data_IF_482239629727
#
_entry.id   IF_482239629727
#
_cell.length_a   1.000
_cell.length_b   1.000
_cell.length_c   1.000
_cell.angle_alpha   90.00
_cell.angle_beta   90.00
_cell.angle_gamma   90.00
#
_symmetry.space_group_name_H-M   'P 1'
#
loop_
_entity.id
_entity.type
_entity.pdbx_description
1 polymer ?
#
# COMPACT_ATOMS: atom_id res chain seq x y z
N UNK A 1 12.99 75.96 -35.37
CA UNK A 1 12.68 75.43 -34.18
C UNK A 1 13.03 73.74 -34.03
N UNK A 2 13.96 73.47 -33.23
CA UNK A 2 14.47 71.91 -33.43
C UNK A 2 14.55 71.57 -31.97
N UNK A 3 12.78 70.57 -31.54
CA UNK A 3 12.71 69.87 -30.70
C UNK A 3 13.26 68.80 -30.43
N UNK A 4 14.08 68.92 -29.61
CA UNK A 4 15.11 67.99 -28.69
C UNK A 4 14.15 66.74 -28.03
N UNK A 5 13.97 65.66 -28.52
CA UNK A 5 13.31 64.40 -28.03
C UNK A 5 14.61 64.13 -26.81
N UNK A 6 14.77 64.53 -25.25
CA UNK A 6 15.25 63.55 -24.24
C UNK A 6 14.58 62.05 -24.57
N UNK A 7 15.51 60.94 -25.20
CA UNK A 7 15.08 59.90 -24.47
C UNK A 7 15.70 58.99 -22.80
N UNK A 8 14.68 59.87 -22.14
CA UNK A 8 15.17 59.10 -20.62
C UNK A 8 15.42 57.26 -20.96
N UNK A 9 16.54 56.78 -21.17
CA UNK A 9 16.71 55.24 -20.88
C UNK A 9 16.79 54.86 -19.69
N UNK A 10 15.54 54.18 -18.77
CA UNK A 10 15.15 53.90 -17.88
C UNK A 10 16.23 52.25 -17.94
N UNK A 11 17.46 52.73 -17.40
CA UNK A 11 17.89 51.83 -16.88
C UNK A 11 17.17 50.92 -16.08
N UNK A 12 15.94 49.94 -16.29
CA UNK A 12 15.60 48.53 -14.97
C UNK A 12 17.23 47.95 -15.09
N UNK A 13 17.94 48.19 -13.74
CA UNK A 13 18.71 48.14 -12.77
C UNK A 13 18.36 46.43 -12.50
N UNK A 14 17.69 45.60 -13.02
CA UNK A 14 17.39 44.49 -12.57
C UNK A 14 18.86 43.97 -12.14
N UNK A 15 18.68 44.28 -9.95
CA UNK A 15 19.26 43.70 -9.20
C UNK A 15 19.00 42.33 -9.51
N UNK A 16 20.07 41.53 -10.01
CA UNK A 16 20.41 40.27 -9.66
C UNK A 16 20.20 40.02 -7.95
N UNK A 17 19.10 39.83 -7.26
CA UNK A 17 19.65 39.79 -5.93
C UNK A 17 20.23 37.98 -5.91
N UNK A 18 21.38 38.43 -6.06
CA UNK A 18 22.35 37.55 -5.11
C UNK A 18 21.84 36.91 -3.98
N UNK A 19 21.10 35.50 -3.87
CA UNK A 19 20.57 35.24 -2.87
C UNK A 19 21.86 35.58 -2.09
N UNK A 20 21.33 36.70 -1.10
CA UNK A 20 21.84 36.48 0.16
C UNK A 20 22.22 35.42 0.67
N UNK A 21 23.57 34.59 0.91
CA UNK A 21 24.01 33.05 1.64
C UNK A 21 23.45 33.95 3.12
N UNK A 22 22.24 32.70 3.29
CA UNK A 22 21.31 33.14 4.69
C UNK A 22 23.13 33.15 5.60
N UNK A 23 23.17 34.18 6.67
CA UNK A 23 24.32 34.46 7.43
C UNK A 23 23.36 33.36 8.74
N UNK A 24 24.18 32.37 8.59
CA UNK A 24 23.18 31.30 9.52
C UNK A 24 24.71 30.93 10.63
N UNK A 25 24.21 30.38 11.71
CA UNK A 25 25.60 29.85 12.57
C UNK A 25 25.41 28.55 12.64
N UNK A 26 26.84 27.87 12.33
CA UNK A 26 27.07 26.55 12.54
C UNK A 26 26.67 26.12 14.03
N UNK A 27 26.12 24.86 14.02
CA UNK A 27 24.92 24.73 14.61
C UNK A 27 25.25 22.80 15.28
N UNK A 28 26.07 22.57 16.15
CA UNK A 28 25.70 20.84 16.40
C UNK A 28 24.79 20.42 16.60
N UNK A 29 24.05 19.43 16.21
CA UNK A 29 22.89 18.90 16.27
C UNK A 29 22.95 17.15 16.83
N UNK A 30 22.68 16.96 17.91
CA UNK A 30 23.19 15.59 18.16
C UNK A 30 21.60 14.96 18.09
N UNK A 31 21.39 13.46 17.87
CA UNK A 31 20.53 12.88 17.51
C UNK A 31 20.31 11.67 18.60
N UNK A 32 19.12 11.56 18.70
CA UNK A 32 18.83 9.95 19.53
C UNK A 32 18.44 9.43 18.73
N UNK A 33 18.25 7.92 18.81
CA UNK A 33 17.32 6.91 18.05
C UNK A 33 17.18 5.59 19.03
N UNK A 34 15.67 5.07 19.62
CA UNK A 34 15.86 3.93 20.15
C UNK A 34 14.90 2.73 19.38
N UNK A 35 15.78 2.06 18.52
CA UNK A 35 15.12 0.78 17.62
C UNK A 35 15.31 -0.27 18.18
N UNK A 36 14.61 -0.99 18.12
CA UNK A 36 14.53 -2.82 18.16
C UNK A 36 16.32 -3.28 17.96
N UNK A 37 16.51 -2.23 17.07
CA UNK A 37 17.53 -3.55 16.07
C UNK A 37 19.12 -2.95 16.03
N UNK A 38 18.84 -2.06 16.53
CA UNK A 38 19.82 -0.84 16.76
C UNK A 38 19.84 0.30 15.13
N UNK A 39 20.75 1.18 15.30
CA UNK A 39 20.26 2.63 14.87
C UNK A 39 21.49 3.07 14.11
N UNK A 40 21.49 2.82 12.76
CA UNK A 40 22.67 3.99 12.04
C UNK A 40 22.00 4.79 11.36
N UNK A 41 22.62 5.94 11.15
CA UNK A 41 22.13 6.88 9.65
C UNK A 41 23.09 6.68 8.15
N UNK A 42 22.52 6.75 7.80
CA UNK A 42 23.48 6.73 6.19
C UNK A 42 22.96 7.94 5.30
N UNK A 43 21.81 8.53 5.25
CA UNK A 43 21.15 9.46 5.36
C UNK A 43 19.99 10.25 5.69
N UNK A 44 20.38 11.70 5.88
CA UNK A 44 19.84 12.49 6.89
C UNK A 44 18.96 13.80 5.94
N UNK A 45 17.80 13.80 6.29
CA UNK A 45 17.25 15.15 5.53
C UNK A 45 16.90 16.36 6.29
N UNK A 46 16.90 17.56 6.58
CA UNK A 46 17.07 18.46 7.34
C UNK A 46 15.82 19.49 6.51
N UNK A 47 15.03 20.14 7.22
CA UNK A 47 14.10 20.67 7.21
C UNK A 47 13.53 21.53 7.73
N UNK A 48 14.25 23.02 7.81
CA UNK A 48 14.07 24.19 8.79
C UNK A 48 12.24 24.79 8.11
N UNK A 49 11.40 24.98 8.97
CA UNK A 49 9.96 25.16 9.28
C UNK A 49 9.56 26.00 9.30
N UNK A 50 8.85 27.02 9.16
CA UNK A 50 8.61 28.73 9.52
C UNK A 50 7.08 28.70 10.54
N UNK A 51 7.08 29.56 10.86
CA UNK A 51 5.85 30.03 11.52
C UNK A 51 4.67 29.62 11.06
N UNK A 52 4.59 29.65 9.60
CA UNK A 52 3.14 29.76 8.69
C UNK A 52 3.16 27.48 8.37
N UNK A 53 3.94 27.33 8.84
CA UNK A 53 4.11 25.58 8.94
C UNK A 53 4.64 25.40 7.60
N UNK A 54 5.34 26.11 6.38
CA UNK A 54 6.05 26.00 5.43
C UNK A 54 7.86 26.01 5.41
N UNK A 55 8.08 25.23 4.62
CA UNK A 55 9.58 24.77 4.24
C UNK A 55 10.07 26.08 4.07
N UNK A 56 11.21 26.69 5.04
CA UNK A 56 12.25 27.73 4.97
C UNK A 56 13.41 27.22 3.92
N UNK A 57 13.84 26.04 4.59
CA UNK A 57 14.89 25.20 3.73
C UNK A 57 15.13 23.71 3.73
N UNK A 58 15.91 23.62 3.34
CA UNK A 58 16.05 21.82 2.78
C UNK A 58 17.35 21.64 2.87
N UNK A 59 18.13 20.44 3.84
CA UNK A 59 19.44 20.37 3.56
C UNK A 59 19.31 19.32 3.53
N UNK A 60 20.30 17.82 3.02
CA UNK A 60 21.06 17.06 2.66
C UNK A 60 22.46 16.40 3.80
N UNK A 61 22.51 15.56 4.60
CA UNK A 61 23.51 14.92 4.85
C UNK A 61 23.32 13.26 4.60
N UNK A 62 25.33 12.97 4.47
CA UNK A 62 25.40 11.74 4.32
C UNK A 62 25.81 11.05 5.83
N UNK A 63 26.41 9.83 5.81
CA UNK A 63 26.93 8.74 6.72
C UNK A 63 28.14 10.05 6.80
N UNK A 64 29.12 10.86 6.04
CA UNK A 64 29.92 11.14 6.23
C UNK A 64 30.20 12.56 7.02
N UNK A 65 28.61 13.39 7.13
CA UNK A 65 28.52 13.94 7.44
C UNK A 65 28.35 14.19 9.25
N UNK A 66 28.03 12.57 9.75
CA UNK A 66 27.42 12.32 10.63
C UNK A 66 28.37 11.28 11.61
N UNK A 67 28.55 11.90 12.70
CA UNK A 67 29.87 11.36 13.36
C UNK A 67 29.27 11.22 14.64
N UNK A 68 29.27 9.94 15.82
CA UNK A 68 28.74 9.92 16.65
C UNK A 68 27.03 10.25 17.25
N UNK A 69 26.30 10.07 15.75
CA UNK A 69 25.01 10.52 15.73
C UNK A 69 24.83 11.95 16.05
N UNK A 70 26.03 12.77 15.55
CA UNK A 70 25.77 14.27 15.34
C UNK A 70 26.30 14.48 14.25
N UNK A 71 25.64 15.68 14.16
CA UNK A 71 25.70 16.31 12.94
C UNK A 71 25.96 17.86 13.06
N UNK A 72 26.56 18.81 11.70
CA UNK A 72 26.56 20.15 11.94
C UNK A 72 25.90 21.08 10.57
N UNK A 73 24.65 21.56 10.86
CA UNK A 73 24.25 22.38 10.06
C UNK A 73 23.99 23.90 10.17
N UNK A 74 24.46 24.94 9.05
CA UNK A 74 24.29 26.18 9.06
C UNK A 74 22.94 26.48 9.56
N UNK A 75 22.48 27.03 10.45
CA UNK A 75 21.17 27.67 10.92
C UNK A 75 21.25 29.00 10.82
N UNK A 76 20.12 29.64 10.72
CA UNK A 76 19.84 31.18 10.63
C UNK A 76 19.50 31.55 12.55
N UNK A 77 19.52 32.59 12.81
CA UNK A 77 19.32 32.91 14.31
C UNK A 77 18.13 33.25 14.12
N UNK A 78 16.73 32.68 14.67
CA UNK A 78 15.63 32.73 15.04
C UNK A 78 14.81 31.78 16.06
N UNK A 79 13.59 31.78 15.63
CA UNK A 79 12.56 30.65 15.96
C UNK A 79 11.64 30.07 14.77
N UNK A 80 11.96 28.77 14.82
CA UNK A 80 11.12 27.61 13.83
C UNK A 80 11.54 26.57 14.41
N UNK A 81 10.75 25.23 13.59
CA UNK A 81 10.99 23.89 13.67
C UNK A 81 11.62 23.42 12.49
N UNK A 82 12.36 22.51 13.32
CA UNK A 82 13.26 21.53 12.59
C UNK A 82 12.70 19.83 11.79
N UNK A 83 12.42 19.72 11.43
CA UNK A 83 11.43 18.13 10.77
C UNK A 83 12.66 17.47 10.15
N UNK A 84 13.06 16.69 11.14
CA UNK A 84 14.32 15.93 10.42
C UNK A 84 13.59 14.26 9.53
N UNK A 85 14.22 13.86 8.67
CA UNK A 85 14.13 12.52 8.04
C UNK A 85 15.35 11.83 7.95
N UNK A 86 15.46 10.50 8.79
CA UNK A 86 16.74 9.31 8.84
C UNK A 86 16.55 8.35 7.87
N UNK A 87 17.93 7.88 7.03
CA UNK A 87 17.41 6.83 6.05
C UNK A 87 16.61 6.89 5.09
N UNK A 88 15.51 7.97 4.10
CA UNK A 88 14.94 7.82 3.41
C UNK A 88 15.95 8.60 1.94
N UNK A 89 16.06 7.70 1.44
CA UNK A 89 16.86 8.47 -0.22
C UNK A 89 15.86 9.29 -0.55
N UNK A 90 16.03 10.41 -1.37
CA UNK A 90 15.34 10.96 -2.47
C UNK A 90 14.65 10.40 -2.81
N UNK A 91 14.71 9.61 -3.50
CA UNK A 91 13.40 8.62 -4.86
C UNK A 91 12.44 7.93 -3.58
N UNK A 92 12.47 7.77 -2.28
CA UNK A 92 11.51 7.14 -1.40
C UNK A 92 11.19 8.53 -0.43
N UNK A 93 10.88 9.18 -1.23
CA UNK A 93 10.41 10.85 -0.82
C UNK A 93 9.80 11.69 -1.37
N UNK A 94 8.23 12.24 -1.19
CA UNK A 94 7.78 13.23 -1.93
C UNK A 94 8.38 14.71 -1.31
N UNK A 95 9.19 15.24 -1.69
CA UNK A 95 10.14 16.58 -1.55
C UNK A 95 9.47 17.86 -1.45
N UNK A 96 8.54 18.28 -0.75
CA UNK A 96 7.66 19.59 -0.93
C UNK A 96 8.97 20.81 -1.26
N UNK A 97 8.51 21.71 -2.44
CA UNK A 97 9.44 22.55 -2.25
C UNK A 97 9.60 23.77 -1.46
N UNK A 98 10.62 24.69 -1.17
CA UNK A 98 10.46 25.73 -0.41
C UNK A 98 9.81 26.72 -0.33
N UNK A 99 8.39 26.73 0.80
CA UNK A 99 7.12 27.54 0.33
C UNK A 99 6.29 26.46 0.84
N UNK A 100 6.34 25.61 0.34
CA UNK A 100 5.28 24.55 0.11
C UNK A 100 5.21 24.07 2.11
N UNK A 101 3.76 23.80 2.07
CA UNK A 101 3.52 22.85 3.54
C UNK A 101 3.66 21.94 3.72
N UNK A 102 4.59 21.35 5.27
CA UNK A 102 5.32 20.17 5.14
C UNK A 102 4.72 19.23 5.16
N UNK A 103 3.26 19.38 5.32
CA UNK A 103 1.86 18.37 4.85
C UNK A 103 1.98 17.51 3.62
N UNK A 104 2.70 18.04 2.81
CA UNK A 104 3.05 17.58 1.46
C UNK A 104 4.72 16.93 1.55
N UNK A 105 5.00 16.34 2.56
CA UNK A 105 6.10 15.48 2.78
C UNK A 105 5.44 14.02 3.02
N UNK A 106 5.85 13.27 2.12
CA UNK A 106 5.69 12.08 2.01
C UNK A 106 6.58 11.11 2.00
N UNK A 107 6.50 10.02 3.00
CA UNK A 107 7.59 8.65 3.10
C UNK A 107 7.05 7.63 2.13
N UNK A 108 7.86 7.12 1.32
CA UNK A 108 7.20 5.97 0.07
C UNK A 108 8.18 4.63 -0.18
N UNK A 109 7.35 3.74 -0.25
CA UNK A 109 8.28 2.58 -0.55
C UNK A 109 9.15 2.61 -2.16
N UNK A 110 10.13 2.84 -2.22
CA UNK A 110 11.22 2.46 -2.98
C UNK A 110 10.22 1.75 -4.33
N UNK A 111 9.83 2.45 -5.53
CA UNK A 111 9.18 1.51 -6.21
C UNK A 111 9.85 1.21 -7.53
N UNK A 112 9.89 0.10 -8.06
CA UNK A 112 10.24 -0.87 -9.30
C UNK A 112 8.94 -1.39 -9.61
N UNK A 113 9.19 -1.55 -11.30
CA UNK A 113 8.35 -1.93 -12.26
C UNK A 113 7.28 -2.99 -12.04
N UNK A 114 7.01 -3.40 -11.31
CA UNK A 114 6.17 -4.98 -10.83
C UNK A 114 6.22 -5.27 -8.91
N UNK A 115 6.87 -4.71 -8.54
CA UNK A 115 6.82 -4.98 -6.98
C UNK A 115 7.68 -3.66 -6.33
N UNK A 116 7.37 -3.67 -4.72
CA UNK A 116 7.71 -2.51 -4.50
C UNK A 116 8.64 -2.92 -3.67
N UNK A 117 10.21 -2.72 -3.18
CA UNK A 117 10.91 -2.73 -2.61
C UNK A 117 10.56 -2.44 -0.92
N UNK A 118 11.19 -3.37 -0.14
CA UNK A 118 11.03 -2.57 1.20
C UNK A 118 11.48 -1.47 1.85
N UNK A 119 10.83 -1.15 2.83
CA UNK A 119 11.14 0.19 2.91
C UNK A 119 12.69 0.13 3.80
N UNK A 120 13.56 1.30 4.11
CA UNK A 120 14.23 1.75 4.67
C UNK A 120 14.07 1.56 5.90
N UNK A 121 14.90 1.46 7.07
CA UNK A 121 14.92 1.61 8.34
C UNK A 121 14.71 3.48 8.76
N UNK A 122 13.54 3.98 7.99
CA UNK A 122 13.28 5.24 8.16
C UNK A 122 12.97 6.09 9.93
N UNK A 123 13.36 7.00 10.24
CA UNK A 123 12.97 7.63 11.21
C UNK A 123 12.62 9.27 11.17
N UNK A 124 12.09 9.55 12.29
CA UNK A 124 11.82 11.21 11.80
C UNK A 124 11.58 11.67 13.24
N UNK A 125 11.89 13.36 13.05
CA UNK A 125 11.32 14.21 14.03
C UNK A 125 11.04 15.35 13.57
N UNK A 126 9.85 15.90 14.91
CA UNK A 126 9.95 17.04 14.47
C UNK A 126 9.96 18.04 15.75
N UNK A 127 11.16 18.86 15.94
CA UNK A 127 11.04 19.70 16.86
C UNK A 127 11.32 21.28 17.02
N UNK A 128 10.72 21.96 17.60
CA UNK A 128 10.75 23.33 17.96
C UNK A 128 12.16 23.80 18.59
N UNK A 129 12.67 24.73 17.98
CA UNK A 129 14.52 25.18 18.42
C UNK A 129 14.14 26.58 18.31
N UNK A 130 15.06 27.33 18.92
CA UNK A 130 15.59 28.74 19.00
C UNK A 130 16.92 28.87 19.17
N UNK A 131 17.16 29.21 17.97
CA UNK A 131 19.27 29.50 17.72
C UNK A 131 18.88 31.19 18.10
N UNK A 132 20.12 31.43 18.94
CA UNK A 132 20.66 32.62 19.61
C UNK A 132 22.39 32.48 18.73
N UNK A 133 22.98 34.07 19.30
CA UNK A 133 24.08 34.02 19.02
C UNK A 133 25.18 33.18 19.50
N UNK A 134 24.77 32.56 21.02
CA UNK A 134 25.61 31.95 21.74
C UNK A 134 25.88 31.10 22.36
N UNK A 135 24.65 30.24 21.15
CA UNK A 135 24.46 28.93 21.22
C UNK A 135 24.76 28.19 20.28
N UNK A 136 25.44 27.30 20.31
CA UNK A 136 26.32 26.37 18.88
C UNK A 136 26.16 25.11 19.11
N UNK A 137 25.14 24.59 20.41
CA UNK A 137 24.81 23.16 20.63
C UNK A 137 23.23 23.23 20.64
N UNK A 138 22.46 22.05 19.78
CA UNK A 138 20.90 22.23 20.26
C UNK A 138 21.00 20.73 21.44
N UNK A 139 20.03 20.70 22.29
CA UNK A 139 19.39 19.52 22.59
C UNK A 139 19.55 18.57 21.97
N UNK A 140 19.46 17.35 22.38
CA UNK A 140 19.57 15.90 21.66
C UNK A 140 18.19 15.68 20.87
N UNK A 141 18.05 15.57 19.84
CA UNK A 141 16.98 15.10 18.93
C UNK A 141 16.25 13.74 18.55
N UNK A 142 15.53 13.77 19.28
CA UNK A 142 14.85 12.59 19.26
C UNK A 142 14.12 11.80 18.24
N UNK A 143 14.73 10.83 17.45
CA UNK A 143 14.29 9.97 16.22
C UNK A 143 13.20 9.09 16.57
N UNK A 144 11.91 9.15 15.71
CA UNK A 144 11.25 8.22 16.40
C UNK A 144 11.01 7.23 14.64
N UNK A 145 11.05 5.86 15.07
CA UNK A 145 11.10 5.00 14.11
C UNK A 145 9.56 4.83 12.99
N UNK A 146 9.90 5.25 11.75
CA UNK A 146 8.49 5.32 11.18
C UNK A 146 7.95 3.88 10.57
N UNK A 147 8.93 2.18 10.43
CA UNK A 147 8.55 1.43 10.02
C UNK A 147 8.68 0.36 11.03
N UNK A 148 7.60 -0.84 10.50
CA UNK A 148 8.20 -2.30 11.59
C UNK A 148 8.55 -3.16 10.49
N UNK A 149 9.30 -4.30 10.99
CA UNK A 149 9.68 -5.82 10.36
C UNK A 149 8.81 -6.77 10.93
N UNK A 150 8.56 -7.65 9.48
CA UNK A 150 8.35 -8.65 9.98
C UNK A 150 9.56 -10.23 9.77
N UNK A 151 9.89 -11.02 10.19
CA UNK A 151 10.79 -12.19 10.07
C UNK A 151 10.24 -13.27 10.29
N UNK A 152 10.72 -13.85 9.30
CA UNK A 152 9.56 -15.07 8.63
C UNK A 152 10.91 -16.20 8.62
N UNK A 153 10.21 -17.07 8.80
CA UNK A 153 10.90 -18.74 8.78
C UNK A 153 9.62 -19.48 8.16
N UNK A 154 10.48 -20.31 7.25
CA UNK A 154 9.29 -21.55 6.73
C UNK A 154 10.08 -22.68 6.62
N UNK A 155 9.67 -23.52 7.23
CA UNK A 155 10.47 -25.00 8.06
C UNK A 155 9.88 -26.45 6.67
N UNK A 156 10.26 -27.46 6.43
CA UNK A 156 9.96 -28.49 5.73
C UNK A 156 9.49 -27.92 4.13
N UNK A 157 10.71 -27.44 3.97
CA UNK A 157 10.15 -26.89 2.33
C UNK A 157 10.84 -28.24 1.86
N UNK A 158 9.93 -28.78 0.79
CA UNK A 158 10.09 -30.08 -0.20
C UNK A 158 11.34 -29.24 -1.58
N UNK A 159 11.97 -30.91 -1.77
CA UNK A 159 13.03 -29.98 -2.36
C UNK A 159 12.71 -30.04 -3.97
N UNK A 160 11.75 -30.00 -4.39
CA UNK A 160 11.37 -30.08 -5.97
C UNK A 160 10.99 -28.30 -5.67
N UNK A 161 10.69 -27.56 -4.91
CA UNK A 161 10.64 -26.09 -4.74
C UNK A 161 11.82 -25.59 -5.48
N UNK A 162 11.56 -24.58 -5.99
CA UNK A 162 12.58 -23.56 -6.74
C UNK A 162 11.73 -22.11 -6.31
N UNK A 163 12.62 -21.07 -6.51
CA UNK A 163 12.16 -19.33 -6.68
C UNK A 163 11.45 -19.02 -5.68
N UNK A 164 11.44 -19.58 -4.55
CA UNK A 164 11.19 -19.21 -3.33
C UNK A 164 10.74 -17.57 -2.95
N UNK A 165 9.32 -16.94 -2.43
CA UNK A 165 9.59 -15.60 -2.39
C UNK A 165 8.14 -15.19 -1.28
N UNK A 166 8.92 -14.58 -0.84
CA UNK A 166 7.44 -14.36 0.33
C UNK A 166 7.09 -12.71 -0.18
N UNK A 167 5.93 -13.01 -0.24
CA UNK A 167 4.97 -11.91 -0.60
C UNK A 167 4.11 -11.38 0.45
N UNK A 168 4.18 -9.83 0.88
CA UNK A 168 3.66 -9.15 2.01
C UNK A 168 2.46 -7.91 0.91
N UNK A 169 1.07 -8.11 0.80
CA UNK A 169 0.43 -7.71 0.07
C UNK A 169 -0.64 -6.55 0.96
N UNK A 170 -1.06 -5.27 0.38
CA UNK A 170 -1.65 -4.52 0.97
C UNK A 170 -1.01 -3.52 2.05
N UNK A 171 0.18 -3.49 1.75
CA UNK A 171 1.28 -2.90 2.93
C UNK A 171 0.87 -1.24 2.24
N UNK A 172 0.74 0.12 2.98
CA UNK A 172 0.84 1.31 2.84
C UNK A 172 2.13 1.50 1.97
N UNK A 173 1.60 2.11 0.56
CA UNK A 173 3.24 2.42 -0.16
C UNK A 173 3.74 3.71 0.24
N UNK A 174 2.58 4.65 0.74
CA UNK A 174 3.41 6.21 1.56
C UNK A 174 2.56 6.24 2.46
N UNK A 175 3.41 7.17 3.34
CA UNK A 175 2.68 7.30 4.76
C UNK A 175 3.01 8.84 4.78
N UNK A 176 2.60 10.10 5.20
CA UNK A 176 2.87 11.59 5.53
C UNK A 176 4.28 11.59 6.75
N UNK A 177 4.61 12.60 6.56
CA UNK A 177 5.79 13.03 7.82
C UNK A 177 5.03 12.48 9.00
N UNK A 178 3.49 12.78 9.33
CA UNK A 178 3.05 12.72 10.69
C UNK A 178 3.10 11.44 10.71
N UNK A 179 3.15 10.38 9.61
CA UNK A 179 2.79 8.58 9.56
C UNK A 179 1.47 8.31 9.58
N UNK A 180 0.61 9.30 9.12
CA UNK A 180 -0.74 8.68 8.69
C UNK A 180 -0.38 7.98 6.87
N UNK A 181 -1.51 6.89 6.72
CA UNK A 181 -1.44 6.30 5.35
C UNK A 181 -2.08 7.04 4.43
N UNK A 182 -1.37 7.06 3.38
CA UNK A 182 -1.90 7.93 2.35
C UNK A 182 -3.41 7.36 1.39
N UNK A 183 -3.64 6.05 2.01
CA UNK A 183 -4.72 4.74 1.49
C UNK A 183 -4.10 4.79 -0.15
N UNK A 184 -2.34 4.91 -0.32
CA UNK A 184 -2.21 3.82 -1.55
C UNK A 184 -1.45 2.92 -1.12
N UNK A 185 -1.57 1.58 -1.87
CA UNK A 185 -1.02 0.31 -1.07
C UNK A 185 -0.54 -0.54 -2.35
N UNK A 186 0.57 -1.68 -1.85
CA UNK A 186 1.44 -1.79 -2.56
C UNK A 186 2.04 -3.44 -2.20
N UNK A 187 2.61 -4.00 -3.02
CA UNK A 187 2.97 -5.65 -2.41
C UNK A 187 4.76 -5.43 -2.49
N UNK A 188 4.95 -5.92 -1.31
CA UNK A 188 6.69 -6.21 -1.00
C UNK A 188 7.02 -8.06 -1.15
N UNK A 189 7.79 -7.76 -2.00
CA UNK A 189 8.32 -9.67 -2.52
C UNK A 189 9.52 -9.29 -2.09
N UNK A 190 10.05 -10.74 -1.39
CA UNK A 190 11.44 -11.02 -1.16
C UNK A 190 11.86 -12.76 -0.92
N UNK A 191 12.89 -12.65 -1.62
CA UNK A 191 13.66 -14.14 -1.81
C UNK A 191 13.63 -14.82 -0.41
N UNK A 192 12.93 -15.94 -0.07
CA UNK A 192 13.41 -16.77 1.05
C UNK A 192 14.63 -17.06 0.93
N UNK A 193 15.27 -17.33 1.95
CA UNK A 193 17.15 -18.00 1.50
C UNK A 193 16.98 -19.43 1.89
N UNK A 194 17.96 -19.78 1.50
CA UNK A 194 18.03 -21.50 1.65
C UNK A 194 17.95 -21.79 3.21
N UNK A 195 18.14 -21.08 3.79
CA UNK A 195 17.44 -21.90 5.73
C UNK A 195 15.83 -21.83 5.77
N UNK A 196 15.43 -21.04 4.64
CA UNK A 196 13.70 -20.66 4.63
C UNK A 196 13.41 -19.66 5.07
N UNK A 197 14.00 -18.30 5.67
CA UNK A 197 14.12 -17.15 5.87
C UNK A 197 14.09 -15.74 5.28
N UNK A 198 13.35 -15.18 5.61
CA UNK A 198 13.04 -13.80 5.25
C UNK A 198 12.82 -12.90 6.16
N UNK A 199 13.24 -11.40 5.15
CA UNK A 199 12.67 -10.12 6.56
C UNK A 199 12.06 -9.38 5.69
N UNK A 200 10.92 -8.14 6.09
CA UNK A 200 10.59 -7.50 4.81
C UNK A 200 10.45 -6.66 6.42
N UNK A 201 11.14 -4.97 5.59
CA UNK A 201 10.56 -4.34 6.36
C UNK A 201 9.33 -3.10 5.55
N UNK A 202 8.66 -2.61 6.82
CA UNK A 202 7.53 -1.71 5.49
C UNK A 202 6.58 -0.72 6.65
N UNK A 203 5.89 0.27 6.34
CA UNK A 203 5.31 0.89 6.63
C UNK A 203 4.34 0.36 7.73
N UNK A 204 3.55 0.83 9.21
CA UNK A 204 2.83 0.36 9.69
C UNK A 204 1.20 0.08 9.44
N UNK A 205 0.78 -1.54 9.45
CA UNK A 205 -0.43 -2.35 8.73
C UNK A 205 -1.65 -2.39 9.94
N UNK A 206 -2.64 -1.92 9.30
CA UNK A 206 -3.68 -2.17 10.19
C UNK A 206 -3.85 -3.86 10.83
N UNK A 207 -4.65 -4.18 11.58
CA UNK A 207 -5.11 -5.85 12.09
C UNK A 207 -6.11 -6.24 10.78
N UNK A 208 -5.14 -7.50 10.52
CA UNK A 208 -5.75 -8.09 9.16
C UNK A 208 -6.21 -7.08 8.03
N UNK A 209 -5.29 -6.20 8.03
CA UNK A 209 -5.17 -5.46 6.17
C UNK A 209 -4.10 -6.10 5.13
N UNK A 210 -3.02 -6.21 6.08
CA UNK A 210 -2.24 -6.73 5.13
C UNK A 210 -2.10 -8.63 5.01
N UNK A 211 -1.98 -8.83 3.72
CA UNK A 211 -1.84 -10.13 3.66
C UNK A 211 -0.36 -10.81 3.36
N UNK A 212 0.09 -12.46 4.05
CA UNK A 212 0.99 -12.67 3.82
C UNK A 212 1.09 -13.81 3.10
N UNK A 213 1.80 -14.03 1.87
CA UNK A 213 1.83 -15.53 1.16
C UNK A 213 3.17 -15.37 0.84
N UNK A 214 3.41 -16.72 0.41
CA UNK A 214 4.69 -17.74 -0.98
C UNK A 214 4.66 -17.47 -2.00
N UNK A 215 5.39 -17.51 -2.91
CA UNK A 215 5.21 -17.58 -4.16
C UNK A 215 5.98 -18.49 -4.68
N UNK A 216 6.31 -19.95 -5.23
CA UNK A 216 7.25 -20.74 -5.84
C UNK A 216 6.90 -21.51 -6.85
N UNK A 217 8.24 -22.41 -7.45
CA UNK A 217 7.77 -22.62 -8.60
C UNK A 217 7.73 -24.27 -8.30
N UNK A 218 7.15 -25.16 -8.78
CA UNK A 218 6.93 -26.91 -8.39
C UNK A 218 7.10 -27.18 -9.75
N UNK A 219 8.38 -27.61 -10.44
CA UNK A 219 8.49 -28.28 -12.08
C UNK A 219 8.41 -26.67 -12.95
N UNK A 220 7.77 -26.46 -13.97
CA UNK A 220 6.70 -25.69 -14.81
C UNK A 220 6.14 -24.70 -14.64
N UNK A 221 5.79 -24.91 -13.05
CA UNK A 221 4.38 -24.39 -12.71
C UNK A 221 4.74 -22.80 -11.59
N UNK A 222 4.41 -21.98 -11.74
CA UNK A 222 4.08 -21.13 -10.74
C UNK A 222 2.82 -21.50 -9.69
N UNK A 223 3.20 -21.61 -8.51
CA UNK A 223 2.43 -21.82 -7.43
C UNK A 223 2.40 -20.65 -6.62
N UNK A 224 1.18 -20.68 -5.78
CA UNK A 224 0.92 -19.42 -4.35
C UNK A 224 0.52 -20.06 -3.41
N UNK A 225 1.01 -20.01 -1.89
CA UNK A 225 0.29 -20.63 -0.98
C UNK A 225 0.27 -19.06 0.29
N UNK A 226 -0.88 -19.30 1.05
CA UNK A 226 -1.28 -18.58 1.95
C UNK A 226 -0.88 -18.58 3.09
N UNK A 227 -0.60 -17.48 3.72
CA UNK A 227 0.15 -18.04 5.44
C UNK A 227 -1.34 -17.15 6.19
N UNK A 228 -1.62 -17.69 6.76
CA UNK A 228 -2.50 -17.18 8.08
C UNK A 228 -1.88 -16.01 8.56
N UNK A 229 -2.19 -14.50 8.30
CA UNK A 229 -1.65 -13.43 8.99
C UNK A 229 -2.71 -12.17 9.46
N UNK A 230 -2.82 -11.77 10.86
CA UNK A 230 -3.71 -11.17 10.85
C UNK A 230 -3.05 -10.01 12.07
N UNK A 231 -2.12 -9.86 11.70
CA UNK A 231 -1.20 -9.10 13.08
C UNK A 231 -1.02 -7.86 12.68
N UNK A 232 -1.16 -6.75 13.20
CA UNK A 232 -0.77 -5.67 12.78
C UNK A 232 1.09 -5.29 12.65
N UNK A 233 0.96 -4.81 11.72
CA UNK A 233 2.60 -4.52 11.98
C UNK A 233 2.75 -2.84 12.51
N UNK A 234 3.49 -2.55 13.51
CA UNK A 234 3.33 -1.06 14.28
C UNK A 234 4.79 -0.71 14.28
N UNK A 235 5.06 0.60 14.13
CA UNK A 235 6.20 1.18 14.24
C UNK A 235 7.48 0.54 14.93
N UNK A 236 8.52 0.22 14.80
CA UNK A 236 9.35 -0.23 16.04
C UNK A 236 9.27 -1.72 16.02
N UNK A 237 8.35 -2.42 15.47
CA UNK A 237 7.69 -3.54 16.29
C UNK A 237 8.53 -4.50 15.07
N UNK A 238 9.03 -5.63 15.89
CA UNK A 238 9.24 -6.89 15.06
C UNK A 238 8.72 -8.35 15.35
N UNK A 239 7.71 -8.63 14.33
CA UNK A 239 6.79 -9.36 14.61
C UNK A 239 7.36 -10.88 13.54
N UNK A 240 7.08 -12.05 14.46
CA UNK A 240 7.60 -13.11 13.87
C UNK A 240 6.47 -13.91 13.44
N UNK A 241 6.78 -14.55 12.18
CA UNK A 241 6.33 -15.52 11.58
C UNK A 241 6.66 -17.01 11.39
N UNK A 242 6.12 -18.21 12.10
CA UNK A 242 6.59 -19.31 11.48
C UNK A 242 5.92 -20.02 11.28
N UNK A 243 5.84 -20.76 10.49
CA UNK A 243 5.54 -21.73 9.65
C UNK A 243 6.10 -23.35 9.21
N UNK A 244 5.31 -24.24 8.56
CA UNK A 244 5.35 -25.09 7.90
C UNK A 244 5.25 -25.58 6.58
N UNK A 245 5.72 -25.86 5.40
CA UNK A 245 5.39 -25.80 4.14
C UNK A 245 4.12 -26.23 3.70
N UNK A 246 3.96 -27.52 4.51
CA UNK A 246 3.17 -28.55 4.28
C UNK A 246 1.79 -28.08 4.73
N UNK A 247 1.75 -27.29 5.79
CA UNK A 247 0.51 -26.58 6.70
C UNK A 247 0.07 -25.06 5.75
N UNK A 248 0.61 -24.74 4.54
CA UNK A 248 -0.15 -23.35 3.94
C UNK A 248 -0.57 -24.07 3.33
N UNK A 249 -1.68 -22.61 2.84
CA UNK A 249 -3.20 -23.73 2.12
C UNK A 249 -2.47 -22.80 0.89
N UNK A 250 -3.03 -24.21 -0.16
CA UNK A 250 -2.86 -23.52 -1.48
C UNK A 250 -3.92 -22.70 -1.96
N UNK A 251 -3.71 -21.67 -2.62
CA UNK A 251 -4.79 -21.01 -3.03
C UNK A 251 -6.00 -20.03 -2.72
N UNK A 252 -5.94 -19.23 -2.35
CA UNK A 252 -7.11 -18.07 -1.91
C UNK A 252 -6.03 -17.85 -0.71
N UNK A 253 -7.15 -16.58 -0.59
CA UNK A 253 -6.55 -15.74 0.84
C UNK A 253 -7.82 -15.98 1.79
N UNK A 254 -7.05 -16.46 2.67
CA UNK A 254 -7.44 -16.94 4.05
C UNK A 254 -7.98 -16.20 5.27
N UNK A 255 -8.45 -15.61 6.20
CA UNK A 255 -8.99 -15.34 6.93
C UNK A 255 -8.75 -16.60 7.95
N UNK A 256 -9.27 -16.97 9.68
CA UNK A 256 -8.78 -17.89 10.56
C UNK A 256 -9.66 -18.84 10.04
N UNK A 257 -9.96 -19.66 8.67
CA UNK A 257 -10.86 -19.81 8.02
C UNK A 257 -10.47 -20.87 6.91
N UNK A 258 -11.34 -21.85 6.47
CA UNK A 258 -11.07 -22.50 4.99
C UNK A 258 -11.81 -21.73 3.95
N UNK A 259 -11.21 -20.55 3.19
CA UNK A 259 -11.88 -19.93 2.09
C UNK A 259 -12.64 -21.02 0.75
N UNK A 260 -13.78 -20.73 0.89
CA UNK A 260 -14.99 -21.92 0.09
C UNK A 260 -14.76 -21.52 -1.46
N UNK A 261 -13.96 -19.93 -2.01
CA UNK A 261 -14.01 -20.25 -3.07
C UNK A 261 -12.43 -20.61 -3.52
N UNK A 262 -13.32 -21.25 -4.23
CA UNK A 262 -11.74 -21.86 -5.70
C UNK A 262 -11.43 -20.47 -6.37
N UNK A 263 -10.09 -20.59 -6.21
CA UNK A 263 -9.32 -19.39 -7.19
C UNK A 263 -9.83 -17.61 -6.98
N UNK A 264 -10.16 -17.65 -5.30
CA UNK A 264 -10.72 -16.56 -5.21
C UNK A 264 -9.69 -15.31 -5.58
N UNK A 265 -8.01 -15.87 -4.93
CA UNK A 265 -7.02 -14.64 -5.47
C UNK A 265 -6.85 -14.69 -6.88
N UNK A 266 -7.66 -15.37 -7.70
CA UNK A 266 -7.09 -15.21 -9.62
C UNK A 266 -6.06 -15.30 -10.03
N UNK A 267 -5.38 -16.62 -9.25
CA UNK A 267 -3.62 -16.72 -9.74
C UNK A 267 -4.10 -17.61 -10.36
N UNK A 268 -5.04 -18.60 -10.89
CA UNK A 268 -5.01 -19.62 -11.58
C UNK A 268 -5.76 -19.29 -12.45
N UNK A 269 -5.18 -19.90 -14.15
CA UNK A 269 -5.58 -18.81 -15.49
C UNK A 269 -5.24 -20.17 -16.32
N UNK A 270 -6.02 -21.38 -16.62
CA UNK A 270 -5.58 -22.34 -17.96
C UNK A 270 -6.03 -21.72 -19.00
N UNK A 271 -6.57 -20.49 -19.18
CA UNK A 271 -6.73 -19.75 -20.57
C UNK A 271 -6.45 -18.06 -20.18
N UNK A 272 -5.29 -17.08 -20.64
CA UNK A 272 -5.77 -15.78 -19.92
C UNK A 272 -6.39 -14.67 -20.52
N UNK A 273 -6.69 -15.48 -21.78
CA UNK A 273 -7.49 -14.56 -22.85
C UNK A 273 -9.54 -14.78 -22.60
N UNK A 274 -9.35 -15.89 -21.45
CA UNK A 274 -10.92 -15.88 -21.43
C UNK A 274 -11.31 -15.44 -20.12
N UNK A 275 -11.29 -16.36 -19.03
CA UNK A 275 -11.85 -16.40 -17.68
C UNK A 275 -10.82 -17.15 -16.51
N UNK A 276 -10.70 -16.77 -15.50
CA UNK A 276 -10.01 -17.46 -14.06
C UNK A 276 -10.60 -18.63 -13.88
N UNK A 277 -9.56 -19.59 -13.85
CA UNK A 277 -9.99 -21.28 -13.55
C UNK A 277 -11.13 -21.30 -12.18
N UNK A 278 -12.33 -21.64 -12.22
CA UNK A 278 -13.56 -21.83 -11.73
C UNK A 278 -14.40 -20.91 -11.34
N UNK A 279 -14.05 -19.98 -11.98
CA UNK A 279 -14.96 -18.66 -12.19
C UNK A 279 -15.92 -18.89 -13.64
N UNK A 280 -17.53 -18.18 -13.39
CA UNK A 280 -17.99 -18.04 -14.56
C UNK A 280 -18.13 -16.64 -15.29
N UNK A 281 -18.43 -16.44 -16.39
CA UNK A 281 -17.97 -15.08 -16.86
C UNK A 281 -18.43 -15.05 -18.19
N UNK A 282 -20.22 -13.91 -17.92
CA UNK A 282 -21.03 -14.21 -18.25
C UNK A 282 -20.81 -12.66 -19.43
N UNK A 283 -20.95 -12.68 -20.48
CA UNK A 283 -20.76 -11.61 -20.95
C UNK A 283 -22.38 -10.73 -21.69
N UNK A 284 -22.90 -9.96 -21.23
CA UNK A 284 -24.01 -9.43 -22.24
C UNK A 284 -23.77 -7.96 -22.80
N UNK A 285 -22.71 -8.68 -23.95
CA UNK A 285 -22.29 -7.63 -24.84
C UNK A 285 -21.14 -8.42 -25.55
N UNK A 286 -21.04 -7.53 -27.15
CA UNK A 286 -20.09 -8.42 -28.17
C UNK A 286 -18.82 -8.02 -27.40
N UNK A 287 -17.93 -6.39 -26.96
CA UNK A 287 -17.10 -6.29 -25.89
C UNK A 287 -16.74 -6.40 -25.04
N UNK A 288 -17.33 -7.33 -23.95
CA UNK A 288 -17.53 -7.55 -22.91
C UNK A 288 -15.86 -8.51 -22.45
N UNK A 289 -15.27 -8.06 -21.65
CA UNK A 289 -13.89 -9.12 -21.53
C UNK A 289 -13.76 -8.85 -20.02
N UNK A 290 -12.88 -9.68 -19.52
CA UNK A 290 -12.40 -10.29 -18.46
C UNK A 290 -10.68 -10.58 -19.01
N UNK A 291 -9.88 -9.48 -18.13
CA UNK A 291 -8.37 -10.16 -18.67
C UNK A 291 -7.70 -10.64 -17.13
N UNK A 292 -6.74 -10.64 -17.23
CA UNK A 292 -5.50 -11.41 -16.52
C UNK A 292 -4.93 -10.24 -16.26
N UNK A 293 -4.44 -9.24 -14.69
CA UNK A 293 -3.90 -8.19 -14.59
C UNK A 293 -2.82 -8.78 -13.68
N UNK A 294 -1.43 -8.29 -13.97
CA UNK A 294 -0.25 -8.81 -12.92
C UNK A 294 0.76 -7.12 -12.61
N UNK A 295 1.53 -7.52 -11.59
CA UNK A 295 2.33 -6.22 -11.45
C UNK A 295 1.44 -5.43 -10.59
N UNK A 296 2.28 -3.90 -10.67
CA UNK A 296 1.36 -2.94 -9.66
C UNK A 296 -0.19 -2.29 -9.48
N UNK A 297 -1.05 -3.39 -11.32
CA UNK A 297 -2.34 -2.82 -10.87
C UNK A 297 -3.27 -3.88 -10.23
N UNK A 298 -2.39 -5.21 -9.86
CA UNK A 298 -2.63 -6.02 -8.51
C UNK A 298 -3.16 -6.05 -7.62
N UNK A 299 -3.88 -6.20 -6.97
CA UNK A 299 -3.87 -6.45 -5.50
C UNK A 299 -2.70 -7.03 -4.49
N UNK A 300 -2.57 -8.27 -5.06
CA UNK A 300 -1.73 -9.04 -4.78
C UNK A 300 -1.93 -10.00 -6.31
N UNK A 301 -0.21 -10.44 -6.36
CA UNK A 301 -0.20 -11.20 -7.58
C UNK A 301 -0.48 -11.18 -9.12
N UNK A 302 -1.77 -11.96 -9.19
CA UNK A 302 -2.75 -11.86 -10.23
C UNK A 302 -3.84 -11.24 -9.99
N UNK A 303 -4.76 -10.33 -10.79
CA UNK A 303 -5.94 -9.81 -10.29
C UNK A 303 -6.70 -10.17 -11.77
N UNK A 304 -8.06 -9.81 -11.81
CA UNK A 304 -9.07 -9.85 -12.84
C UNK A 304 -9.65 -8.16 -13.18
N UNK A 305 -9.39 -7.89 -14.13
CA UNK A 305 -10.29 -6.66 -14.51
C UNK A 305 -11.50 -7.24 -15.68
N UNK A 306 -12.39 -6.47 -15.33
CA UNK A 306 -13.63 -6.34 -16.28
C UNK A 306 -14.13 -5.24 -16.98
N UNK A 307 -14.20 -5.17 -18.20
CA UNK A 307 -14.76 -4.09 -19.07
C UNK A 307 -16.15 -4.61 -19.54
N UNK A 308 -16.70 -3.32 -20.05
CA UNK A 308 -18.13 -3.80 -20.69
C UNK A 308 -18.92 -3.96 -19.27
N UNK A 309 -20.61 -4.77 -20.15
CA UNK A 309 -21.00 -5.44 -19.35
C UNK A 309 -21.26 -6.92 -18.97
N UNK A 310 -20.79 -7.32 -17.75
CA UNK A 310 -20.27 -8.59 -17.57
C UNK A 310 -21.07 -8.88 -16.33
N UNK A 311 -20.77 -10.18 -15.90
CA UNK A 311 -21.17 -11.07 -14.48
C UNK A 311 -19.83 -12.10 -14.75
N UNK A 312 -19.65 -11.73 -13.07
CA UNK A 312 -18.26 -12.81 -12.96
C UNK A 312 -18.90 -13.22 -11.09
N UNK A 313 -18.83 -14.76 -11.41
CA UNK A 313 -19.68 -15.38 -10.13
C UNK A 313 -19.10 -17.00 -10.17
N UNK A 314 -19.30 -17.25 -8.84
CA UNK A 314 -19.18 -18.53 -8.30
C UNK A 314 -20.22 -19.11 -7.27
N UNK A 315 -20.44 -19.98 -7.74
CA UNK A 315 -21.56 -20.60 -6.66
C UNK A 315 -20.49 -22.02 -5.65
N UNK A 316 -21.23 -21.73 -4.54
CA UNK A 316 -20.31 -22.69 -3.14
C UNK A 316 -21.43 -22.83 -2.24
N UNK A 317 -21.13 -24.17 -1.96
CA UNK A 317 -22.07 -24.66 -0.81
C UNK A 317 -21.77 -24.35 0.47
N UNK A 318 -22.95 -24.10 1.32
CA UNK A 318 -22.99 -23.44 2.49
C UNK A 318 -24.36 -24.54 3.89
N UNK A 319 -23.96 -24.33 4.92
CA UNK A 319 -24.56 -24.59 5.53
C UNK A 319 -25.62 -23.90 6.50
N UNK A 320 -27.05 -23.80 6.04
CA UNK A 320 -28.24 -22.90 6.80
C UNK A 320 -27.41 -22.38 8.20
N UNK A 321 -28.04 -21.05 8.55
CA UNK A 321 -27.86 -21.24 10.39
C UNK A 321 -26.54 -20.85 10.59
N UNK A 322 -25.43 -21.10 9.71
CA UNK A 322 -23.78 -20.57 9.29
C UNK A 322 -23.70 -19.15 9.52
N UNK A 323 -22.39 -18.46 9.70
CA UNK A 323 -22.37 -17.59 9.69
C UNK A 323 -21.02 -17.52 8.36
N UNK A 324 -21.31 -16.56 7.86
CA UNK A 324 -20.01 -16.24 6.58
C UNK A 324 -19.21 -14.95 6.93
N UNK A 325 -17.95 -14.94 6.60
CA UNK A 325 -17.44 -13.42 6.04
C UNK A 325 -17.01 -13.92 4.73
N UNK A 326 -17.39 -12.36 4.09
CA UNK A 326 -17.06 -12.53 2.86
C UNK A 326 -16.35 -11.45 2.98
N UNK A 327 -14.90 -11.18 2.06
CA UNK A 327 -14.04 -10.01 1.63
C UNK A 327 -14.22 -10.41 -0.11
N UNK A 328 -14.13 -9.09 -0.35
CA UNK A 328 -13.88 -8.68 -1.97
C UNK A 328 -13.00 -7.44 -2.05
N UNK A 329 -11.87 -7.67 -2.34
CA UNK A 329 -11.16 -6.41 -2.86
C UNK A 329 -11.81 -5.87 -4.41
N UNK A 330 -11.82 -4.31 -4.68
CA UNK A 330 -12.01 -3.62 -5.84
C UNK A 330 -11.46 -2.87 -5.82
N UNK A 331 -10.68 -1.98 -6.67
CA UNK A 331 -10.51 -1.15 -7.51
C UNK A 331 -11.11 -0.41 -8.66
N UNK A 332 -11.76 0.44 -8.83
CA UNK A 332 -12.40 0.99 -9.65
C UNK A 332 -11.72 2.35 -10.26
N UNK A 333 -10.65 2.58 -10.97
CA UNK A 333 -10.62 4.05 -11.10
C UNK A 333 -11.52 5.20 -12.01
N UNK A 334 -12.47 4.61 -12.60
CA UNK A 334 -12.91 5.35 -13.65
C UNK A 334 -14.54 5.67 -12.45
N UNK A 335 -14.90 7.27 -12.73
CA UNK A 335 -16.38 8.10 -12.03
C UNK A 335 -17.62 7.50 -12.64
N UNK A 336 -17.42 7.20 -13.92
CA UNK A 336 -18.54 6.89 -15.00
C UNK A 336 -18.74 5.45 -15.19
N UNK A 337 -17.72 4.53 -14.70
CA UNK A 337 -18.25 2.74 -14.75
C UNK A 337 -18.86 2.39 -13.87
N UNK A 338 -20.14 2.48 -13.86
CA UNK A 338 -21.23 1.25 -12.92
C UNK A 338 -20.83 0.15 -12.73
N UNK A 339 -20.58 0.07 -11.48
CA UNK A 339 -20.27 -1.88 -11.13
C UNK A 339 -21.34 -2.28 -9.62
N UNK A 340 -20.91 -3.26 -9.26
CA UNK A 340 -21.88 -3.48 -7.93
C UNK A 340 -21.41 -5.25 -7.39
N UNK A 341 -21.28 -5.46 -6.55
CA UNK A 341 -21.31 -6.73 -5.84
C UNK A 341 -22.88 -7.12 -5.87
N UNK A 342 -23.17 -8.35 -6.41
CA UNK A 342 -24.28 -8.97 -6.06
C UNK A 342 -24.82 -10.42 -6.02
N UNK A 343 -24.55 -10.40 -4.11
CA UNK A 343 -24.36 -11.92 -4.07
C UNK A 343 -25.49 -12.31 -3.73
N UNK A 344 -25.91 -13.71 -3.52
CA UNK A 344 -27.18 -14.29 -3.65
C UNK A 344 -26.74 -15.54 -2.81
N UNK A 345 -28.04 -15.84 -1.44
CA UNK A 345 -28.26 -16.92 -0.78
C UNK A 345 -29.47 -17.85 -1.63
N UNK A 346 -29.21 -19.10 -1.78
CA UNK A 346 -29.94 -20.20 -3.30
C UNK A 346 -29.85 -21.17 -2.70
N UNK A 347 -31.37 -21.66 -2.86
CA UNK A 347 -31.60 -22.92 -2.45
C UNK A 347 -31.11 -24.23 -3.51
N UNK A 348 -30.72 -23.77 -4.72
CA UNK A 348 -30.43 -24.34 -6.19
C UNK A 348 -29.48 -23.23 -6.90
N UNK A 349 -28.57 -23.86 -7.80
CA UNK A 349 -27.96 -23.32 -8.48
C UNK A 349 -28.88 -22.38 -9.35
N UNK A 350 -30.22 -22.48 -9.92
CA UNK A 350 -31.70 -21.78 -10.63
C UNK A 350 -32.17 -21.07 -9.40
N UNK A 351 -32.67 -21.06 -8.68
CA UNK A 351 -33.66 -20.82 -7.51
C UNK A 351 -32.69 -19.50 -6.69
N UNK A 352 -32.71 -18.79 -6.48
CA UNK A 352 -32.38 -17.74 -5.25
C UNK A 352 -33.22 -17.94 -4.12
N UNK A 353 -32.80 -17.57 -2.61
CA UNK A 353 -33.94 -17.12 -1.66
C UNK A 353 -34.33 -15.72 -2.30
N UNK A 354 -35.84 -15.22 -1.49
CA UNK A 354 -36.52 -14.31 -1.45
C UNK A 354 -35.50 -13.00 -1.32
N UNK A 355 -35.73 -11.47 -2.08
CA UNK A 355 -35.01 -10.61 -2.26
C UNK A 355 -34.54 -10.35 -0.47
N UNK A 356 -35.20 -10.08 0.31
CA UNK A 356 -35.09 -9.79 1.91
C UNK A 356 -34.04 -10.59 2.22
N UNK A 357 -34.06 -11.79 2.24
CA UNK A 357 -32.25 -12.48 2.65
C UNK A 357 -31.16 -11.71 1.91
N UNK A 358 -31.46 -11.34 0.88
CA UNK A 358 -30.49 -11.04 -0.10
C UNK A 358 -29.65 -9.93 0.29
N UNK A 359 -30.70 -8.86 0.18
CA UNK A 359 -30.55 -7.24 0.61
C UNK A 359 -29.06 -7.04 1.58
N UNK A 360 -28.75 -7.78 1.96
CA UNK A 360 -27.91 -7.82 3.37
C UNK A 360 -26.33 -7.82 2.38
N UNK A 361 -26.04 -8.87 1.38
CA UNK A 361 -25.03 -9.09 0.57
C UNK A 361 -24.91 -8.71 -0.57
N UNK A 362 -25.72 -7.69 -0.96
CA UNK A 362 -25.96 -6.93 -2.35
C UNK A 362 -25.54 -5.22 -1.90
N UNK A 363 -24.63 -4.90 -3.24
CA UNK A 363 -24.63 -3.50 -3.12
C UNK A 363 -25.96 -2.79 -3.54
N UNK A 364 -27.17 -1.56 -2.80
CA UNK A 364 -28.25 -1.09 -2.80
C UNK A 364 -28.40 -0.71 -4.01
N UNK A 365 -27.18 -0.12 -4.72
CA UNK A 365 -27.42 0.67 -6.26
C UNK A 365 -25.85 0.02 -6.89
N UNK A 366 -25.79 0.63 -8.08
CA UNK A 366 -24.42 1.02 -8.82
C UNK A 366 -23.37 2.17 -7.65
N UNK A 367 -22.37 1.07 -7.78
CA UNK A 367 -20.88 2.01 -7.38
C UNK A 367 -20.04 3.08 -8.39
N UNK A 368 -19.43 3.26 -8.31
CA UNK A 368 -19.01 3.99 -9.39
C UNK A 368 -16.89 3.83 -8.63
N UNK A 369 -16.40 4.73 -8.67
CA UNK A 369 -14.93 5.34 -8.32
C UNK A 369 -14.50 4.63 -6.89
N UNK A 370 -13.76 4.40 -6.65
CA UNK A 370 -12.95 3.70 -5.55
C UNK A 370 -11.90 4.59 -5.24
N UNK A 371 -11.39 5.08 -4.26
CA UNK A 371 -10.12 6.00 -4.02
C UNK A 371 -8.97 4.85 -3.73
N UNK A 372 -8.47 4.11 -5.10
CA UNK A 372 -7.41 2.27 -4.81
C UNK A 372 -8.23 1.14 -4.44
N UNK A 373 -7.78 0.46 -4.21
CA UNK A 373 -8.44 -0.55 -3.42
C UNK A 373 -9.25 -0.48 -1.90
N UNK A 374 -10.16 -0.82 -2.31
CA UNK A 374 -10.90 -1.19 -1.06
C UNK A 374 -12.10 -2.70 -0.86
N UNK A 375 -11.94 -3.04 0.58
CA UNK A 375 -12.72 -4.58 0.95
C UNK A 375 -14.12 -3.78 0.95
N UNK A 376 -14.67 -4.20 -0.15
CA UNK A 376 -16.62 -3.73 -0.40
C UNK A 376 -17.15 -4.19 0.92
N UNK A 377 -16.85 -5.52 1.16
CA UNK A 377 -17.54 -6.07 2.84
C UNK A 377 -16.96 -5.90 4.16
N UNK A 378 -15.92 -5.14 4.05
CA UNK A 378 -15.28 -4.33 5.42
C UNK A 378 -15.27 -5.56 6.49
N UNK A 379 -15.07 -6.56 6.11
CA UNK A 379 -14.89 -7.71 7.72
C UNK A 379 -16.19 -7.89 8.34
N UNK A 380 -17.43 -7.98 7.20
CA UNK A 380 -18.81 -8.13 7.68
C UNK A 380 -18.92 -9.95 7.73
N UNK A 381 -19.72 -10.19 8.61
CA UNK A 381 -20.29 -11.72 8.36
C UNK A 381 -21.52 -11.89 8.42
N UNK A 382 -21.89 -12.64 7.78
CA UNK A 382 -23.62 -12.73 7.47
C UNK A 382 -24.22 -14.30 7.55
N UNK A 383 -25.13 -14.46 8.41
CA UNK A 383 -26.09 -15.53 8.81
C UNK A 383 -26.07 -15.83 7.63
N UNK A 384 -26.34 -17.23 7.28
CA UNK A 384 -26.64 -17.85 6.02
C UNK A 384 -28.68 -18.41 6.46
N UNK A 385 -29.32 -17.32 5.86
CA UNK A 385 -31.01 -17.97 5.82
C UNK A 385 -31.40 -19.21 6.00
N UNK A 386 -33.05 -19.35 6.58
CA UNK A 386 -32.77 -20.96 6.47
C UNK A 386 -33.47 -20.97 5.39
N UNK A 387 -33.06 -22.80 4.35
CA UNK A 387 -33.76 -23.06 3.09
C UNK A 387 -31.99 -22.81 2.66
N UNK A 388 -31.41 -21.74 2.62
CA UNK A 388 -29.92 -21.60 1.80
C UNK A 388 -29.20 -23.31 2.02
N UNK A 389 -28.45 -23.19 0.81
CA UNK A 389 -27.79 -24.72 0.56
C UNK A 389 -26.49 -24.01 -0.61
N UNK A 390 -26.63 -23.11 -1.07
CA UNK A 390 -25.41 -22.18 -1.93
C UNK A 390 -25.62 -20.45 -1.51
N UNK A 391 -24.35 -19.93 -1.95
CA UNK A 391 -23.56 -18.64 -1.65
C UNK A 391 -23.41 -19.15 -3.34
N UNK A 392 -24.34 -18.21 -3.92
CA UNK A 392 -23.38 -16.66 -4.90
C UNK A 392 -22.79 -16.12 -4.96
N UNK A 393 -21.40 -16.10 -4.94
CA UNK A 393 -20.82 -14.56 -4.81
C UNK A 393 -20.84 -14.18 -6.50
N UNK A 394 -21.13 -12.88 -6.59
CA UNK A 394 -21.29 -12.09 -7.82
C UNK A 394 -20.81 -10.33 -7.67
N UNK A 395 -20.23 -10.05 -8.89
CA UNK A 395 -19.81 -8.69 -9.25
C UNK A 395 -20.49 -8.98 -11.00
N UNK A 396 -20.80 -7.39 -10.75
CA UNK A 396 -21.58 -6.91 -12.11
C UNK A 396 -20.65 -5.62 -12.74
N UNK A 397 -20.78 -5.47 -13.75
CA UNK A 397 -20.48 -4.61 -14.72
C UNK A 397 -21.61 -3.93 -15.75
N UNK A 398 -21.03 -2.89 -15.90
CA UNK A 398 -22.79 -2.06 -16.22
C UNK A 398 -22.06 -1.39 -17.59
N UNK A 399 -20.76 -1.27 -18.28
CA UNK A 399 -20.10 -0.13 -19.06
C UNK A 399 -20.88 -0.37 -20.59
N UNK A 400 -21.57 0.57 -21.17
CA UNK A 400 -22.34 0.26 -22.12
C UNK A 400 -21.50 0.54 -23.61
N UNK A 401 -19.76 0.93 -23.40
CA UNK A 401 -19.38 0.60 -24.57
C UNK A 401 -18.07 0.83 -23.77
N UNK A 402 -16.58 -0.06 -24.06
CA UNK A 402 -15.47 -0.36 -23.76
C UNK A 402 -14.23 0.55 -23.88
N UNK A 403 -14.63 1.50 -23.22
CA UNK A 403 -13.23 2.88 -23.29
C UNK A 403 -12.28 2.44 -22.39
N UNK A 404 -11.07 2.63 -23.45
CA UNK A 404 -9.74 2.20 -22.62
C UNK A 404 -9.44 3.10 -21.25
N UNK A 405 -9.44 2.23 -20.69
CA UNK A 405 -9.46 2.83 -18.60
C UNK A 405 -10.34 2.99 -18.20
N UNK A 406 -11.49 1.95 -18.46
CA UNK A 406 -13.18 2.21 -18.10
C UNK A 406 -13.16 0.67 -17.91
N UNK A 407 -13.12 0.52 -16.59
CA UNK A 407 -13.28 -0.74 -15.94
C UNK A 407 -12.82 -1.33 -14.27
N UNK A 408 -13.01 -2.05 -14.00
CA UNK A 408 -12.79 -2.40 -12.37
C UNK A 408 -11.59 -4.23 -12.23
N UNK A 409 -11.09 -3.53 -10.97
CA UNK A 409 -10.03 -4.83 -10.63
C UNK A 409 -10.58 -5.26 -9.59
N UNK A 410 -10.44 -6.87 -9.42
CA UNK A 410 -11.41 -7.39 -8.86
C UNK A 410 -10.02 -8.24 -8.20
N UNK A 411 -9.69 -8.55 -6.49
CA UNK A 411 -9.03 -9.86 -6.17
C UNK A 411 -9.39 -9.57 -4.50
N UNK A 412 -8.47 -10.95 -4.22
CA UNK A 412 -8.63 -11.91 -3.05
C UNK A 412 -9.91 -11.53 -2.64
N UNK A 413 -10.91 -12.57 -3.60
CA UNK A 413 -12.18 -12.52 -3.17
C UNK A 413 -12.08 -14.03 -2.19
N UNK A 414 -12.80 -13.91 -0.56
CA UNK A 414 -12.98 -15.21 0.04
C UNK A 414 -14.26 -15.44 0.90
N UNK A 415 -14.60 -15.96 1.23
CA UNK A 415 -15.90 -16.50 2.06
C UNK A 415 -15.35 -17.60 2.75
N UNK A 416 -15.48 -17.40 4.26
CA UNK A 416 -15.20 -18.43 5.18
C UNK A 416 -15.94 -18.87 6.21
N UNK A 417 -15.91 -19.33 6.96
CA UNK A 417 -17.00 -19.81 8.05
C UNK A 417 -16.13 -19.06 9.52
N UNK A 418 -17.71 -17.90 9.70
CA UNK A 418 -17.03 -16.91 11.10
C UNK A 418 -17.05 -17.75 11.87
N UNK A 419 -16.42 -17.85 13.09
CA UNK A 419 -16.20 -18.12 14.71
C UNK A 419 -17.20 -17.87 15.02
#
# INVERSE_FOLDING_TARGET
MRRIILLQILLVLFACQKDKAMEGQEIEIPLECNTSEGFSINHLHLFAIDRDNRIARHETFTSSDIHNNTFHALLPLGRYRLALVANAPEGNMVIPKTGEALENLFLCLPHKEHTNPEANDISTALQSISITESKNTLPSIRLFPRTGVLQFSLHAIPGEISNLNLELSFVPSSISFAGSNTNTFGTITKPVDHQGKAMIRTFPTQKGEATLSITYDEGNKSKRRIIPFSTAIDTNQIIRVDCNFPELIEGGIQGNGKNLLRNGDFEEWSNPALEPDNWHFYKDGKDSVALKITGSQAHSGQSVYLQGKTYLYQDIEIEAGKRYEIKMHVNASSTSFPWKYYCYWRKTKSTALPAEHNKPIQAPSYLKQTNGWINVFNGKSFTAPEGAKLLRVEIRTYGKEITPDEGIYIDDFSVELAE
#
